data_IF_573268776299
#
_entry.id   IF_573268776299
#
_cell.length_a   1.000
_cell.length_b   1.000
_cell.length_c   1.000
_cell.angle_alpha   90.00
_cell.angle_beta   90.00
_cell.angle_gamma   90.00
#
_symmetry.space_group_name_H-M   'P 1'
#
loop_
_entity.id
_entity.type
_entity.pdbx_description
1 polymer ?
#
# COMPACT_ATOMS: atom_id res chain seq x y z
N UNK A 1 17.09 8.15 1.86
CA UNK A 1 16.24 9.09 2.19
C UNK A 1 17.45 10.18 3.00
N UNK A 2 16.25 11.39 3.59
CA UNK A 2 17.16 12.10 4.29
C UNK A 2 17.75 11.38 5.50
N UNK A 3 18.73 11.60 5.56
CA UNK A 3 19.52 11.36 7.33
C UNK A 3 19.64 12.72 7.98
N UNK A 4 18.78 12.61 8.84
CA UNK A 4 19.20 13.76 9.84
C UNK A 4 19.53 13.32 11.27
N UNK A 5 20.56 13.10 11.64
CA UNK A 5 21.20 12.80 13.37
C UNK A 5 20.90 13.40 14.06
N UNK A 6 19.69 14.22 15.30
CA UNK A 6 20.15 15.01 16.37
C UNK A 6 21.25 14.20 16.75
N UNK A 7 22.74 15.14 17.43
CA UNK A 7 23.65 14.66 18.42
C UNK A 7 23.75 15.25 19.37
N UNK A 8 23.28 16.16 19.91
CA UNK A 8 23.42 16.58 21.60
C UNK A 8 23.04 18.20 21.61
N UNK A 9 22.15 18.23 22.77
CA UNK A 9 21.60 20.09 23.00
C UNK A 9 23.35 20.27 23.96
N UNK A 10 23.86 20.61 23.74
CA UNK A 10 24.52 21.51 24.43
C UNK A 10 23.95 22.82 25.40
N UNK A 11 23.98 22.59 26.49
CA UNK A 11 23.23 23.44 27.55
C UNK A 11 24.50 24.42 28.20
N UNK A 12 24.49 25.58 28.09
CA UNK A 12 25.75 25.95 28.48
C UNK A 12 24.88 27.52 29.65
N UNK A 13 25.64 28.37 30.49
CA UNK A 13 24.58 29.00 31.11
C UNK A 13 24.07 30.66 30.66
N UNK A 14 24.78 30.47 29.34
CA UNK A 14 24.11 31.97 28.48
C UNK A 14 23.60 31.31 26.90
N UNK A 15 23.94 30.44 27.02
CA UNK A 15 23.30 30.19 25.27
C UNK A 15 22.75 28.45 25.56
N UNK A 16 22.06 28.30 24.82
CA UNK A 16 21.79 26.67 24.34
C UNK A 16 21.74 26.43 22.75
N UNK A 17 22.81 25.51 22.34
CA UNK A 17 23.08 24.97 21.22
C UNK A 17 22.59 23.37 21.25
N UNK A 18 22.12 23.38 19.64
CA UNK A 18 21.52 22.41 19.21
C UNK A 18 22.14 21.95 18.29
N UNK A 19 23.15 20.55 18.18
CA UNK A 19 24.15 20.16 17.04
C UNK A 19 23.03 19.02 16.48
N UNK A 20 23.28 19.25 15.24
CA UNK A 20 22.51 17.40 14.74
C UNK A 20 23.39 17.91 13.41
N UNK A 21 23.09 16.66 12.98
CA UNK A 21 23.86 16.04 11.69
C UNK A 21 22.43 16.27 10.32
N UNK A 22 22.53 16.69 9.20
CA UNK A 22 21.65 16.57 8.17
C UNK A 22 22.58 16.43 6.96
N UNK A 23 21.58 15.37 6.07
CA UNK A 23 22.15 14.65 5.42
C UNK A 23 21.66 14.96 3.72
N UNK A 24 21.12 15.97 3.85
CA UNK A 24 20.11 16.37 2.63
C UNK A 24 21.41 17.15 1.51
N UNK A 25 21.16 17.16 0.47
CA UNK A 25 21.91 18.10 -0.92
C UNK A 25 21.57 19.62 -0.58
N UNK A 26 20.50 20.16 -0.56
CA UNK A 26 19.90 20.81 -0.52
C UNK A 26 20.22 21.79 1.08
N UNK A 27 20.74 22.74 0.85
CA UNK A 27 20.99 23.62 2.48
C UNK A 27 19.47 23.44 3.47
N UNK A 28 19.67 23.89 4.80
CA UNK A 28 18.37 24.57 5.53
C UNK A 28 18.20 25.82 5.54
N UNK A 29 17.16 26.23 4.74
CA UNK A 29 16.71 27.52 4.94
C UNK A 29 16.62 28.49 6.34
N UNK A 30 15.73 27.61 7.20
CA UNK A 30 15.58 27.80 8.66
C UNK A 30 15.19 26.54 9.28
N UNK A 31 15.31 26.87 10.68
CA UNK A 31 15.12 26.04 11.58
C UNK A 31 14.00 26.10 12.63
N UNK A 32 12.75 25.35 12.48
CA UNK A 32 11.25 25.70 13.39
C UNK A 32 11.06 25.13 14.46
N UNK A 33 10.83 25.92 15.55
CA UNK A 33 10.49 25.15 16.75
C UNK A 33 8.27 25.00 16.82
N UNK A 34 7.83 24.32 16.68
CA UNK A 34 6.40 24.32 16.77
C UNK A 34 5.70 23.52 17.51
N UNK A 35 4.54 24.24 18.41
CA UNK A 35 3.65 23.54 19.21
C UNK A 35 2.29 23.06 18.27
N UNK A 36 2.09 22.23 18.11
CA UNK A 36 1.05 21.47 17.22
C UNK A 36 -0.50 22.29 17.83
N UNK A 37 -0.20 22.56 19.89
CA UNK A 37 -1.15 22.54 20.32
C UNK A 37 -1.46 24.11 20.63
N UNK A 38 -0.48 25.38 19.83
CA UNK A 38 -0.30 26.58 19.67
C UNK A 38 -0.13 26.85 18.84
N UNK A 39 -0.61 26.64 17.29
CA UNK A 39 -0.54 27.65 15.99
C UNK A 39 0.54 28.70 16.10
N UNK A 40 0.19 29.61 16.73
CA UNK A 40 0.46 30.98 16.50
C UNK A 40 1.92 31.04 17.24
N UNK A 41 2.49 30.30 18.00
CA UNK A 41 3.48 29.94 18.76
C UNK A 41 4.59 29.19 17.97
N UNK A 42 5.61 29.85 17.36
CA UNK A 42 6.90 29.21 16.49
C UNK A 42 7.69 29.93 16.66
N UNK A 43 9.28 29.41 16.90
CA UNK A 43 10.19 30.03 17.06
C UNK A 43 11.08 29.18 15.59
N UNK A 44 11.81 30.55 15.51
CA UNK A 44 12.95 30.20 13.79
C UNK A 44 13.98 30.58 14.01
N UNK A 45 14.96 30.13 13.72
CA UNK A 45 16.31 29.91 13.87
C UNK A 45 17.18 29.45 12.53
N UNK A 46 18.10 30.26 12.49
CA UNK A 46 19.36 30.00 11.38
C UNK A 46 20.04 28.94 11.42
N UNK A 47 20.08 27.78 10.84
CA UNK A 47 21.49 27.01 11.00
C UNK A 47 22.52 27.59 10.49
N UNK A 48 23.61 26.88 11.24
CA UNK A 48 25.18 27.60 10.85
C UNK A 48 25.58 26.41 10.58
N UNK A 49 26.06 26.24 9.34
CA UNK A 49 26.92 24.89 9.05
C UNK A 49 28.18 24.53 10.03
N UNK A 50 28.42 23.58 10.08
CA UNK A 50 29.62 22.65 11.36
C UNK A 50 31.05 21.84 10.30
N UNK A 51 30.13 21.10 9.82
CA UNK A 51 31.31 20.16 8.73
C UNK A 51 29.97 19.86 7.29
N UNK A 52 29.87 18.90 6.82
CA UNK A 52 29.85 18.53 5.66
C UNK A 52 28.30 18.36 6.15
N UNK A 53 28.21 17.62 7.23
CA UNK A 53 27.25 17.47 7.21
C UNK A 53 26.16 17.11 8.51
N UNK A 54 27.53 18.07 9.62
CA UNK A 54 26.98 18.67 10.65
C UNK A 54 26.42 20.15 10.61
N UNK A 55 25.28 20.47 11.43
CA UNK A 55 24.91 22.15 11.93
C UNK A 55 24.62 22.57 13.15
N UNK A 56 24.65 23.59 13.33
CA UNK A 56 23.83 24.16 15.25
C UNK A 56 23.26 25.28 14.79
N UNK A 57 22.24 24.73 15.71
CA UNK A 57 21.14 26.33 15.94
C UNK A 57 21.25 26.93 17.22
N UNK A 58 20.92 28.27 17.63
CA UNK A 58 21.54 28.64 18.92
C UNK A 58 20.00 29.04 19.55
N UNK A 59 19.91 29.12 20.47
CA UNK A 59 18.56 29.92 21.28
C UNK A 59 19.09 30.26 22.79
N UNK A 60 18.69 31.12 23.22
CA UNK A 60 18.40 31.65 24.40
C UNK A 60 18.01 30.75 25.58
N UNK A 61 18.25 31.15 26.71
CA UNK A 61 18.01 30.69 27.51
C UNK A 61 16.54 31.41 28.28
N UNK A 62 16.46 32.51 27.91
CA UNK A 62 14.41 33.08 27.73
C UNK A 62 13.65 32.08 26.71
N UNK A 63 13.89 31.90 25.39
CA UNK A 63 13.50 31.24 24.45
C UNK A 63 13.31 29.57 24.90
N UNK A 64 14.28 28.93 25.64
CA UNK A 64 14.42 27.56 26.00
C UNK A 64 13.06 27.45 26.70
N UNK A 65 13.09 28.38 28.38
CA UNK A 65 12.46 28.35 29.06
C UNK A 65 10.67 28.73 28.31
N UNK A 66 10.51 29.59 26.84
CA UNK A 66 9.11 29.26 26.89
C UNK A 66 8.86 27.48 26.56
N UNK A 67 9.65 27.00 25.87
CA UNK A 67 9.65 25.94 25.17
C UNK A 67 9.41 24.85 26.18
N UNK A 68 10.17 25.02 27.19
CA UNK A 68 9.59 23.79 28.28
C UNK A 68 8.03 23.61 28.74
N UNK A 69 7.42 24.95 28.47
CA UNK A 69 5.98 24.62 28.93
C UNK A 69 5.43 23.60 28.23
N UNK A 70 5.77 23.61 26.91
CA UNK A 70 4.62 23.04 25.50
C UNK A 70 5.61 21.98 24.76
N UNK A 71 4.56 21.32 24.23
CA UNK A 71 5.32 19.68 23.46
C UNK A 71 5.51 20.63 22.16
N UNK A 72 6.68 21.23 22.12
CA UNK A 72 7.13 21.18 20.84
C UNK A 72 8.26 20.40 20.27
N UNK A 73 8.00 20.53 18.54
CA UNK A 73 8.53 19.83 17.50
C UNK A 73 9.46 20.54 16.85
N UNK A 74 10.82 20.15 16.79
CA UNK A 74 11.71 20.89 15.74
C UNK A 74 11.95 20.05 14.01
N UNK A 75 11.78 21.45 13.48
CA UNK A 75 11.94 21.34 11.98
C UNK A 75 12.93 21.96 11.34
N UNK A 76 13.20 21.20 10.47
CA UNK A 76 14.38 21.96 9.09
C UNK A 76 13.45 22.17 8.24
N UNK A 77 13.52 22.70 7.50
CA UNK A 77 12.57 23.65 6.64
C UNK A 77 13.86 24.22 5.39
N UNK A 78 13.52 23.85 4.03
CA UNK A 78 14.19 24.39 3.21
C UNK A 78 13.58 25.49 2.28
N UNK A 79 14.07 26.12 1.56
CA UNK A 79 13.97 27.16 0.40
C UNK A 79 12.65 26.85 -0.03
N UNK A 80 12.35 25.70 -0.59
CA UNK A 80 11.53 25.07 -1.07
C UNK A 80 9.56 24.99 -0.57
N UNK A 81 10.26 25.39 0.82
CA UNK A 81 9.41 25.12 1.99
C UNK A 81 9.13 23.77 1.98
N UNK A 82 10.13 22.22 1.86
CA UNK A 82 9.91 21.54 2.28
C UNK A 82 10.25 21.23 3.43
N UNK A 83 9.77 20.47 4.64
CA UNK A 83 10.01 20.31 5.94
C UNK A 83 10.29 18.76 6.28
N UNK A 84 11.32 18.69 7.55
CA UNK A 84 11.88 17.61 8.05
C UNK A 84 11.67 17.67 9.38
N UNK A 85 11.21 16.95 10.12
CA UNK A 85 11.26 16.27 11.68
C UNK A 85 12.25 16.19 12.16
N UNK A 86 13.11 16.83 13.17
CA UNK A 86 14.26 16.07 14.19
C UNK A 86 13.93 15.91 15.02
N UNK A 87 14.46 14.58 15.81
CA UNK A 87 14.46 13.99 17.14
C UNK A 87 15.57 14.33 17.47
N UNK A 88 14.81 15.00 19.01
CA UNK A 88 16.69 15.62 20.25
C UNK A 88 16.39 14.62 20.97
N UNK A 89 17.08 14.18 21.70
CA UNK A 89 17.22 13.03 22.92
C UNK A 89 16.88 14.23 24.51
N UNK A 90 16.32 15.41 24.22
CA UNK A 90 15.94 16.34 25.66
C UNK A 90 14.88 16.90 25.56
N UNK A 91 13.64 16.79 24.18
CA UNK A 91 12.50 17.27 24.23
C UNK A 91 11.18 16.41 23.79
N UNK A 92 11.34 15.25 24.83
CA UNK A 92 10.29 14.23 24.46
C UNK A 92 8.95 14.68 24.71
N UNK A 93 8.09 15.13 23.84
CA UNK A 93 6.64 14.14 24.29
C UNK A 93 6.19 13.89 22.81
N UNK A 94 5.53 12.63 22.95
CA UNK A 94 4.65 11.97 21.82
C UNK A 94 4.81 12.37 20.12
N UNK A 95 5.94 11.39 19.37
CA UNK A 95 5.04 11.14 18.49
C UNK A 95 3.91 10.25 18.68
N UNK A 96 2.45 10.55 17.85
CA UNK A 96 1.46 9.88 17.62
C UNK A 96 1.97 8.60 16.31
N UNK A 97 0.76 7.36 16.58
CA UNK A 97 1.53 6.46 15.21
C UNK A 97 1.40 6.10 14.16
N UNK A 98 1.45 7.63 13.59
CA UNK A 98 1.49 7.91 12.42
C UNK A 98 2.69 8.91 11.80
N UNK A 99 3.64 8.39 12.20
CA UNK A 99 4.63 9.58 11.89
C UNK A 99 6.40 8.58 12.56
N UNK A 100 7.27 8.24 11.10
CA UNK A 100 7.76 7.31 11.44
C UNK A 100 9.06 8.91 11.86
N UNK A 101 9.84 7.72 13.05
CA UNK A 101 11.23 6.77 12.96
C UNK A 101 12.63 7.80 13.40
N UNK A 102 13.31 7.50 13.96
CA UNK A 102 14.79 7.70 14.08
C UNK A 102 15.94 6.48 14.75
N UNK A 103 16.51 6.44 13.82
CA UNK A 103 17.78 5.78 14.59
C UNK A 103 19.07 6.65 13.77
N UNK A 104 20.35 6.32 14.81
CA UNK A 104 20.82 5.61 15.96
C UNK A 104 21.82 6.57 16.37
N UNK A 105 21.53 7.49 17.27
CA UNK A 105 22.85 7.76 18.30
C UNK A 105 21.41 8.86 19.03
N UNK A 106 20.19 8.18 19.46
CA UNK A 106 19.63 9.02 20.54
C UNK A 106 17.97 8.09 20.65
N UNK A 107 18.52 7.07 20.82
CA UNK A 107 17.53 6.03 21.76
C UNK A 107 16.44 5.60 20.80
N UNK A 108 16.70 4.56 19.87
CA UNK A 108 15.34 3.67 20.08
C UNK A 108 15.74 1.99 20.39
N UNK A 109 15.54 1.24 21.34
CA UNK A 109 15.67 0.12 20.93
C UNK A 109 14.48 -0.69 20.03
N UNK A 110 15.45 -0.79 19.22
CA UNK A 110 15.31 -1.64 18.27
C UNK A 110 15.24 -3.34 18.93
N UNK A 111 14.41 -3.43 19.90
CA UNK A 111 13.51 -4.70 20.20
C UNK A 111 12.20 -4.06 19.35
N UNK A 112 12.03 -5.10 18.21
CA UNK A 112 10.47 -5.25 18.11
C UNK A 112 9.80 -3.95 17.32
N UNK A 113 9.94 -3.65 16.10
CA UNK A 113 8.48 -3.93 15.42
C UNK A 113 8.57 -5.00 14.58
N UNK A 114 8.54 -6.36 14.93
CA UNK A 114 7.44 -7.22 14.71
C UNK A 114 6.22 -6.40 14.04
N UNK A 115 5.54 -6.21 13.09
CA UNK A 115 4.37 -6.22 13.28
C UNK A 115 3.91 -7.07 13.98
N UNK A 116 3.21 -6.78 14.99
CA UNK A 116 2.51 -8.27 15.70
C UNK A 116 1.31 -8.31 15.00
N UNK A 117 0.60 -7.24 13.89
CA UNK A 117 -0.09 -7.76 13.11
C UNK A 117 -0.48 -8.72 12.18
N UNK A 118 -1.33 -9.15 12.09
CA UNK A 118 -1.73 -10.46 10.97
C UNK A 118 -2.09 -9.81 9.58
N UNK A 119 -0.90 -9.56 8.44
CA UNK A 119 -1.62 -9.46 7.18
C UNK A 119 -2.00 -10.42 6.10
N UNK A 120 -2.98 -10.11 5.64
CA UNK A 120 -3.19 -11.41 4.71
C UNK A 120 -2.74 -11.51 3.23
N UNK A 121 -2.09 -12.33 3.38
CA UNK A 121 -1.44 -12.65 2.00
C UNK A 121 -2.55 -13.02 0.99
N UNK A 122 -2.39 -12.01 0.20
CA UNK A 122 -3.23 -11.91 -0.81
C UNK A 122 -3.21 -11.96 -2.33
N UNK A 123 -1.90 -11.85 -2.68
CA UNK A 123 -1.44 -12.01 -4.61
C UNK A 123 0.03 -11.99 -4.20
N UNK A 124 0.69 -12.60 -5.40
CA UNK A 124 1.99 -12.50 -5.71
C UNK A 124 2.81 -13.04 -4.63
N UNK A 125 2.73 -14.05 -4.00
CA UNK A 125 3.73 -14.65 -2.91
C UNK A 125 3.53 -16.02 -3.12
N UNK A 126 4.64 -16.60 -2.57
CA UNK A 126 4.20 -18.34 -2.29
C UNK A 126 3.07 -18.99 -1.93
N UNK A 127 2.54 -19.87 -2.93
CA UNK A 127 1.42 -20.39 -2.73
C UNK A 127 0.94 -20.81 -1.69
N UNK A 128 1.80 -21.18 -0.43
CA UNK A 128 1.26 -21.69 0.31
C UNK A 128 0.89 -20.77 1.41
N UNK A 129 1.20 -19.47 1.21
CA UNK A 129 0.85 -18.44 2.14
C UNK A 129 -0.29 -17.73 1.43
N UNK A 130 -0.79 -18.11 0.02
CA UNK A 130 -1.66 -16.99 -0.17
C UNK A 130 -3.38 -17.68 0.25
N UNK A 131 -4.13 -16.56 0.57
CA UNK A 131 -5.72 -16.84 1.51
C UNK A 131 -5.62 -17.11 2.74
N UNK A 132 -4.14 -16.36 3.19
CA UNK A 132 -4.05 -16.65 5.10
C UNK A 132 -3.68 -15.44 5.35
N UNK A 133 -4.02 -15.65 6.72
CA UNK A 133 -3.30 -13.92 7.60
C UNK A 133 -1.86 -14.78 8.33
N UNK A 134 -1.16 -13.92 7.99
CA UNK A 134 0.65 -14.34 8.14
C UNK A 134 0.86 -13.05 8.83
N UNK A 135 1.90 -13.52 9.97
CA UNK A 135 3.00 -12.79 10.75
C UNK A 135 4.05 -12.33 9.64
N UNK A 136 4.56 -10.76 9.54
CA UNK A 136 5.17 -10.50 8.35
C UNK A 136 6.46 -9.89 9.95
N UNK A 137 7.64 -9.71 9.98
CA UNK A 137 8.71 -9.19 10.51
C UNK A 137 9.39 -8.03 9.39
N UNK A 138 9.68 -7.03 9.48
CA UNK A 138 10.76 -6.21 9.26
C UNK A 138 11.66 -6.07 9.48
N UNK A 139 12.24 -6.13 8.83
CA UNK A 139 14.38 -5.83 9.21
C UNK A 139 14.70 -4.65 8.00
N UNK A 140 16.10 -4.41 8.43
CA UNK A 140 16.73 -3.76 7.02
C UNK A 140 17.80 -4.72 6.72
N UNK A 141 18.00 -4.52 5.43
CA UNK A 141 19.15 -5.45 4.76
C UNK A 141 20.17 -4.10 4.80
N UNK A 142 21.92 -4.49 4.28
CA UNK A 142 23.24 -3.81 4.58
C UNK A 142 22.97 -2.48 4.08
N UNK A 143 22.39 -2.39 2.79
CA UNK A 143 22.33 -0.87 2.28
C UNK A 143 20.91 -0.19 3.36
N UNK A 144 20.43 -0.63 4.33
CA UNK A 144 19.68 0.50 4.76
C UNK A 144 17.98 0.15 4.04
N UNK A 145 17.88 -0.79 3.12
CA UNK A 145 16.55 -0.96 2.55
C UNK A 145 15.67 -2.08 3.27
N UNK A 146 14.34 -2.15 3.42
CA UNK A 146 13.25 -2.82 3.74
C UNK A 146 13.20 -3.93 3.27
N UNK A 147 13.49 -4.93 4.02
CA UNK A 147 13.72 -6.44 4.03
C UNK A 147 12.35 -7.26 4.65
N UNK A 148 11.05 -7.90 4.28
CA UNK A 148 10.32 -8.06 5.14
C UNK A 148 10.48 -9.47 5.47
N UNK A 149 10.39 -10.81 6.40
CA UNK A 149 10.25 -12.12 6.55
C UNK A 149 8.73 -12.35 6.82
N UNK A 150 8.70 -13.08 5.80
CA UNK A 150 7.04 -14.24 6.33
C UNK A 150 7.65 -14.63 7.09
N UNK A 151 6.79 -15.87 7.39
CA UNK A 151 7.08 -17.27 7.85
C UNK A 151 7.81 -18.15 7.68
N UNK A 152 8.44 -18.64 8.35
CA UNK A 152 9.98 -19.66 7.60
C UNK A 152 10.88 -19.24 7.22
N UNK A 153 11.09 -17.74 7.30
CA UNK A 153 12.74 -16.90 7.02
C UNK A 153 12.25 -16.52 5.27
N UNK A 154 11.24 -17.01 4.38
CA UNK A 154 11.39 -16.06 3.15
C UNK A 154 11.36 -14.54 3.51
N UNK A 155 12.40 -14.14 2.89
CA UNK A 155 12.19 -12.67 2.98
C UNK A 155 12.13 -11.97 1.36
N UNK A 156 10.95 -10.99 1.43
CA UNK A 156 10.14 -10.57 0.22
C UNK A 156 10.60 -8.84 0.26
N UNK A 157 10.62 -8.39 -1.03
CA UNK A 157 11.19 -6.78 -1.18
C UNK A 157 9.76 -5.90 -0.84
N UNK A 158 10.44 -4.47 -0.57
CA UNK A 158 8.96 -3.44 -0.35
C UNK A 158 8.13 -3.48 -1.42
N UNK A 159 8.19 -3.87 -2.79
CA UNK A 159 7.38 -3.74 -3.86
C UNK A 159 6.40 -4.87 -3.62
N UNK A 160 6.88 -6.20 -3.19
CA UNK A 160 6.17 -7.37 -2.68
C UNK A 160 5.52 -7.07 -1.68
N UNK A 161 5.79 -7.09 -0.49
CA UNK A 161 5.08 -6.31 0.72
C UNK A 161 3.76 -4.87 0.38
N UNK A 162 4.36 -4.37 -0.56
CA UNK A 162 2.72 -3.91 -0.70
C UNK A 162 2.19 -3.52 -1.29
N UNK A 163 2.04 -4.87 -2.93
CA UNK A 163 0.96 -5.01 -3.60
C UNK A 163 0.57 -6.62 -3.31
N UNK A 164 1.29 -7.19 -2.09
CA UNK A 164 0.67 -8.38 -1.79
C UNK A 164 0.29 -8.56 -0.48
N UNK A 165 1.02 -7.89 0.63
CA UNK A 165 -0.08 -8.29 1.89
C UNK A 165 -0.84 -7.11 2.38
N UNK A 166 -2.22 -7.72 2.69
CA UNK A 166 -3.42 -6.33 3.04
C UNK A 166 -3.34 -6.31 4.60
N UNK A 167 -3.28 -5.12 4.84
CA UNK A 167 -3.21 -4.91 6.11
C UNK A 167 -4.62 -4.46 6.89
N UNK A 168 -4.94 -4.72 7.67
CA UNK A 168 -6.58 -4.87 8.08
C UNK A 168 -6.65 -3.54 9.04
N UNK A 169 -7.57 -2.78 9.03
CA UNK A 169 -8.00 -1.69 9.58
C UNK A 169 -7.94 -2.08 11.13
N UNK A 170 -7.79 -1.35 12.29
CA UNK A 170 -7.89 -1.52 13.56
C UNK A 170 -8.93 -1.95 14.15
N UNK A 171 -9.80 -1.42 13.99
CA UNK A 171 -11.17 -2.61 13.93
C UNK A 171 -11.39 -4.07 14.48
N UNK A 172 -10.08 -4.83 13.17
CA UNK A 172 -10.41 -6.13 13.14
C UNK A 172 -9.35 -6.57 14.12
N UNK A 173 -8.56 -5.61 14.89
CA UNK A 173 -7.92 -6.10 15.89
C UNK A 173 -8.30 -7.37 17.42
N UNK A 174 -9.65 -7.02 16.99
CA UNK A 174 -10.49 -7.83 18.39
C UNK A 174 -10.37 -9.14 18.04
N UNK A 175 -10.22 -9.56 16.81
CA UNK A 175 -10.10 -11.31 16.40
C UNK A 175 -8.59 -11.75 16.37
N UNK A 176 -9.23 -13.05 16.58
CA UNK A 176 -7.55 -13.57 16.48
C UNK A 176 -6.70 -13.51 15.16
N UNK A 177 -5.89 -14.69 14.85
CA UNK A 177 -5.48 -15.17 13.11
C UNK A 177 -6.18 -16.11 13.00
N UNK A 178 -6.99 -17.01 13.31
CA UNK A 178 -7.23 -18.29 13.17
C UNK A 178 -8.89 -17.86 12.86
N UNK A 179 -9.47 -16.56 13.67
CA UNK A 179 -10.99 -15.29 13.17
C UNK A 179 -11.02 -14.94 12.23
N UNK A 180 -10.10 -14.16 11.55
CA UNK A 180 -9.34 -13.45 10.35
C UNK A 180 -9.51 -14.90 9.22
N UNK A 181 -8.61 -15.60 9.52
CA UNK A 181 -8.83 -16.75 8.52
C UNK A 181 -9.50 -17.10 7.91
N UNK A 182 -10.18 -17.95 9.19
CA UNK A 182 -11.88 -18.37 8.61
C UNK A 182 -12.98 -17.55 8.41
N UNK A 183 -13.22 -16.01 8.82
CA UNK A 183 -13.93 -15.14 8.13
C UNK A 183 -13.35 -14.62 6.95
N UNK A 184 -11.82 -14.12 6.72
CA UNK A 184 -11.66 -12.84 5.71
C UNK A 184 -10.62 -13.71 4.99
N UNK A 185 -10.31 -15.05 5.31
CA UNK A 185 -8.73 -15.45 4.21
C UNK A 185 -9.97 -16.02 2.54
N UNK A 186 -9.34 -14.69 1.96
CA UNK A 186 -9.18 -15.15 0.45
C UNK A 186 -7.61 -14.51 -0.38
N UNK A 187 -7.85 -14.85 -1.50
CA UNK A 187 -6.38 -14.72 -2.18
C UNK A 187 -6.98 -13.69 -3.89
N UNK A 188 -6.26 -13.61 -4.38
CA UNK A 188 -6.52 -12.90 -5.68
C UNK A 188 -7.05 -14.27 -6.80
N UNK A 189 -7.89 -14.32 -7.72
CA UNK A 189 -8.04 -15.45 -8.00
C UNK A 189 -9.32 -15.58 -9.35
N UNK A 190 -9.62 -16.60 -10.23
CA UNK A 190 -10.88 -16.57 -10.63
C UNK A 190 -11.97 -17.08 -9.67
N UNK A 191 -13.04 -16.48 -9.85
CA UNK A 191 -14.11 -17.42 -8.66
C UNK A 191 -15.44 -17.28 -9.52
N UNK A 192 -16.01 -18.24 -8.88
CA UNK A 192 -17.72 -18.48 -9.13
C UNK A 192 -18.31 -18.13 -7.94
N UNK A 193 -19.51 -17.04 -8.21
CA UNK A 193 -20.71 -16.62 -7.35
C UNK A 193 -21.17 -17.95 -7.28
N UNK A 194 -21.41 -18.69 -6.03
CA UNK A 194 -21.88 -19.91 -5.10
C UNK A 194 -23.48 -19.17 -4.47
N UNK A 195 -23.24 -17.81 -4.23
CA UNK A 195 -24.12 -16.60 -3.54
C UNK A 195 -24.43 -15.36 -4.29
N UNK A 196 -25.77 -15.05 -4.17
CA UNK A 196 -25.62 -13.60 -4.96
C UNK A 196 -24.40 -12.59 -4.25
N UNK A 197 -23.95 -11.57 -4.50
CA UNK A 197 -23.25 -10.51 -3.79
C UNK A 197 -23.74 -9.51 -4.29
N UNK A 198 -23.09 -7.86 -3.73
CA UNK A 198 -23.88 -6.68 -3.73
C UNK A 198 -22.41 -6.14 -4.34
N UNK A 199 -23.19 -5.76 -5.17
CA UNK A 199 -22.26 -4.21 -5.71
C UNK A 199 -22.02 -3.03 -4.90
N UNK A 200 -20.76 -2.59 -4.32
CA UNK A 200 -20.52 -1.49 -4.09
C UNK A 200 -20.49 -0.41 -4.67
N UNK A 201 -21.09 0.33 -4.28
CA UNK A 201 -21.69 1.81 -5.32
C UNK A 201 -21.66 2.68 -4.27
N UNK A 202 -20.78 4.03 -5.02
CA UNK A 202 -20.59 4.96 -3.86
C UNK A 202 -21.86 5.97 -4.18
N UNK A 203 -22.33 6.68 -3.18
CA UNK A 203 -23.49 7.16 -3.21
C UNK A 203 -24.73 6.59 -3.87
N UNK A 204 -24.88 5.75 -4.17
CA UNK A 204 -26.11 4.92 -5.07
C UNK A 204 -26.74 4.40 -4.09
N UNK A 205 -28.23 4.68 -4.24
CA UNK A 205 -29.23 4.16 -3.44
C UNK A 205 -29.98 2.51 -4.10
N UNK A 206 -29.91 2.46 -5.24
CA UNK A 206 -30.29 1.44 -5.84
C UNK A 206 -29.00 0.01 -5.77
N UNK A 207 -29.56 -0.83 -5.13
CA UNK A 207 -28.22 -2.07 -4.73
C UNK A 207 -28.64 -2.91 -6.18
N UNK A 208 -27.54 -3.27 -6.87
CA UNK A 208 -27.54 -4.05 -7.97
C UNK A 208 -26.61 -5.27 -7.21
N UNK A 209 -27.13 -6.07 -8.08
CA UNK A 209 -26.45 -7.87 -7.01
C UNK A 209 -26.09 -8.52 -8.42
N UNK A 210 -25.05 -9.18 -8.08
CA UNK A 210 -24.37 -10.37 -9.13
C UNK A 210 -25.44 -11.23 -9.01
N UNK A 211 -25.31 -12.35 -9.25
CA UNK A 211 -26.27 -13.49 -9.57
C UNK A 211 -25.23 -14.90 -9.21
N UNK A 212 -25.60 -15.82 -8.75
CA UNK A 212 -25.09 -17.31 -8.85
C UNK A 212 -24.89 -17.56 -10.04
N UNK A 213 -23.91 -18.31 -10.05
CA UNK A 213 -23.20 -18.75 -10.99
C UNK A 213 -22.41 -17.37 -11.88
N UNK A 214 -22.38 -16.44 -11.57
CA UNK A 214 -21.22 -15.01 -12.27
C UNK A 214 -19.82 -16.01 -11.90
N UNK A 215 -18.96 -15.49 -13.01
CA UNK A 215 -17.81 -16.22 -12.67
C UNK A 215 -17.38 -14.50 -12.72
N UNK A 216 -16.15 -14.01 -12.46
CA UNK A 216 -15.55 -12.76 -11.64
C UNK A 216 -13.71 -13.09 -11.38
N UNK A 217 -12.96 -12.16 -11.78
CA UNK A 217 -11.98 -12.28 -11.21
C UNK A 217 -11.80 -11.01 -9.75
N UNK A 218 -10.96 -11.75 -8.92
CA UNK A 218 -10.89 -10.69 -7.29
C UNK A 218 -9.33 -10.65 -7.74
N UNK A 219 -9.05 -9.15 -7.91
CA UNK A 219 -7.61 -8.28 -7.93
C UNK A 219 -6.52 -7.75 -6.81
N UNK A 220 -7.76 -7.31 -5.62
CA UNK A 220 -7.25 -6.67 -4.87
C UNK A 220 -8.54 -6.40 -4.03
N UNK A 221 -7.83 -6.07 -2.95
CA UNK A 221 -8.73 -5.69 -1.59
C UNK A 221 -8.87 -4.31 -1.16
N UNK A 222 -9.95 -3.72 -0.81
CA UNK A 222 -9.93 -2.48 -0.31
C UNK A 222 -10.62 -2.19 1.18
N UNK A 223 -10.81 -1.05 1.51
CA UNK A 223 -11.47 -0.80 2.89
C UNK A 223 -12.18 0.30 2.47
N UNK A 224 -13.83 0.53 2.64
CA UNK A 224 -14.74 1.27 2.31
C UNK A 224 -14.53 2.76 3.82
N UNK A 225 -15.02 3.46 3.61
CA UNK A 225 -15.28 4.56 5.23
C UNK A 225 -15.88 3.84 6.52
N UNK A 226 -16.20 3.09 6.64
CA UNK A 226 -16.61 1.55 7.75
C UNK A 226 -15.94 0.63 7.88
N UNK A 227 -14.95 0.72 7.38
CA UNK A 227 -13.70 -0.61 7.41
C UNK A 227 -14.13 -1.76 7.37
N UNK A 228 -15.58 -1.55 6.27
CA UNK A 228 -16.04 -2.67 5.17
C UNK A 228 -14.91 -3.29 4.46
N UNK A 229 -15.04 -4.72 4.18
CA UNK A 229 -13.61 -5.16 3.33
C UNK A 229 -14.68 -5.30 2.04
N UNK A 230 -13.96 -4.94 0.70
CA UNK A 230 -14.27 -4.46 -0.46
C UNK A 230 -13.39 -5.42 -1.12
N UNK A 231 -14.25 -6.19 -2.31
CA UNK A 231 -13.23 -7.01 -2.97
C UNK A 231 -13.05 -6.46 -5.06
N UNK A 232 -11.81 -6.14 -5.27
CA UNK A 232 -12.32 -5.06 -6.60
C UNK A 232 -11.87 -6.08 -7.46
N UNK A 233 -13.29 -6.58 -8.63
CA UNK A 233 -13.20 -7.58 -9.37
C UNK A 233 -13.38 -7.11 -10.87
N UNK A 234 -13.18 -7.82 -11.66
CA UNK A 234 -13.75 -7.60 -12.99
C UNK A 234 -15.11 -7.07 -13.31
N UNK A 235 -15.97 -7.09 -12.65
CA UNK A 235 -17.19 -6.73 -12.46
C UNK A 235 -17.54 -5.47 -11.53
N UNK A 236 -16.45 -4.56 -11.35
CA UNK A 236 -16.77 -3.69 -10.11
C UNK A 236 -16.43 -4.11 -8.97
N UNK A 237 -16.87 -3.60 -7.71
CA UNK A 237 -16.36 -3.86 -6.47
C UNK A 237 -17.59 -4.39 -5.80
N UNK A 238 -17.22 -5.42 -5.14
CA UNK A 238 -18.20 -6.02 -4.34
C UNK A 238 -17.89 -6.30 -2.59
N UNK A 239 -18.83 -6.40 -1.72
CA UNK A 239 -19.05 -6.73 -0.34
C UNK A 239 -18.45 -7.72 0.05
N UNK A 240 -17.23 -7.95 0.34
CA UNK A 240 -17.02 -8.97 0.63
C UNK A 240 -17.53 -10.02 1.60
N UNK A 241 -17.96 -11.45 0.72
CA UNK A 241 -18.42 -12.47 1.48
C UNK A 241 -17.96 -14.04 1.39
N UNK A 242 -16.96 -14.45 2.13
CA UNK A 242 -15.98 -16.05 1.86
C UNK A 242 -17.03 -16.89 1.55
N UNK A 243 -18.48 -16.73 1.61
CA UNK A 243 -19.30 -18.06 2.02
C UNK A 243 -19.65 -18.11 -0.08
N UNK A 244 -19.82 -17.01 -0.47
CA UNK A 244 -20.29 -16.96 -1.99
C UNK A 244 -19.32 -16.89 -2.97
N UNK A 245 -18.11 -17.28 -2.57
CA UNK A 245 -16.72 -17.67 -3.67
C UNK A 245 -16.47 -18.85 -3.62
N UNK A 246 -16.82 -19.48 -4.54
CA UNK A 246 -16.15 -21.00 -5.43
C UNK A 246 -14.84 -20.43 -6.38
N UNK A 247 -13.64 -21.03 -5.73
CA UNK A 247 -12.33 -20.83 -6.81
C UNK A 247 -12.04 -21.69 -7.75
N UNK A 248 -11.87 -20.86 -8.89
CA UNK A 248 -11.96 -21.77 -10.21
C UNK A 248 -10.27 -22.39 -10.39
N UNK A 249 -10.16 -23.80 -10.81
CA UNK A 249 -8.96 -24.12 -10.77
C UNK A 249 -8.84 -24.66 -12.20
N UNK A 250 -10.15 -25.13 -12.73
CA UNK A 250 -10.49 -25.62 -14.03
C UNK A 250 -10.10 -24.54 -15.08
N UNK A 251 -9.67 -25.02 -16.48
CA UNK A 251 -9.41 -23.80 -17.96
C UNK A 251 -11.48 -23.57 -17.48
N UNK A 252 -11.59 -22.25 -17.76
CA UNK A 252 -12.98 -21.07 -18.21
C UNK A 252 -12.95 -20.20 -19.38
N UNK A 253 -13.88 -20.06 -20.04
CA UNK A 253 -13.58 -19.48 -21.75
C UNK A 253 -14.02 -17.94 -21.35
N UNK A 254 -12.95 -17.49 -21.97
CA UNK A 254 -13.37 -15.01 -22.26
C UNK A 254 -12.98 -15.33 -23.53
N UNK A 255 -13.97 -14.15 -24.04
CA UNK A 255 -14.33 -13.79 -25.58
C UNK A 255 -13.25 -12.43 -25.57
N UNK A 256 -12.68 -12.42 -26.70
CA UNK A 256 -11.94 -10.79 -26.80
C UNK A 256 -13.00 -10.07 -26.89
N UNK A 257 -12.98 -9.10 -26.71
CA UNK A 257 -13.92 -7.68 -26.46
C UNK A 257 -13.11 -7.03 -27.43
N UNK A 258 -12.00 -7.08 -27.89
CA UNK A 258 -11.24 -6.24 -28.61
C UNK A 258 -10.09 -6.64 -29.31
N UNK A 259 -9.54 -6.53 -30.31
CA UNK A 259 -8.29 -6.84 -30.67
C UNK A 259 -7.49 -7.26 -29.58
N UNK A 260 -6.83 -8.12 -29.38
CA UNK A 260 -5.95 -8.33 -28.82
C UNK A 260 -4.66 -9.21 -28.89
N UNK A 261 -3.42 -9.28 -28.04
CA UNK A 261 -2.19 -10.44 -28.29
C UNK A 261 -2.14 -10.82 -27.49
N UNK A 262 -1.53 -12.24 -27.87
CA UNK A 262 -0.77 -13.27 -26.08
C UNK A 262 0.57 -12.63 -26.38
N UNK A 263 1.40 -13.17 -25.44
CA UNK A 263 3.00 -13.26 -24.85
C UNK A 263 3.11 -14.46 -24.32
N UNK A 264 4.43 -14.15 -24.59
CA UNK A 264 5.12 -15.63 -23.92
C UNK A 264 5.09 -15.74 -22.65
N UNK A 265 4.98 -14.13 -21.57
CA UNK A 265 5.01 -13.45 -20.50
C UNK A 265 4.11 -12.67 -19.79
N UNK A 266 4.28 -12.58 -18.64
CA UNK A 266 3.42 -11.65 -18.31
C UNK A 266 3.44 -10.17 -18.31
N UNK A 267 4.65 -9.68 -18.48
CA UNK A 267 5.40 -8.62 -18.97
C UNK A 267 4.98 -8.02 -20.39
N UNK A 268 4.38 -7.85 -20.89
CA UNK A 268 4.10 -7.73 -21.86
C UNK A 268 4.88 -6.34 -22.68
N UNK A 269 5.81 -6.85 -23.80
CA UNK A 269 6.30 -5.95 -25.03
C UNK A 269 6.21 -6.78 -26.00
N UNK A 270 7.02 -5.80 -26.74
CA UNK A 270 7.24 -6.54 -28.64
C UNK A 270 8.10 -7.59 -28.25
N UNK A 271 8.97 -7.72 -27.92
CA UNK A 271 9.63 -8.94 -27.93
C UNK A 271 9.35 -10.19 -27.70
N UNK A 272 8.08 -10.15 -26.93
CA UNK A 272 7.38 -11.47 -26.25
C UNK A 272 5.94 -11.62 -26.49
N UNK A 273 5.89 -10.79 -27.99
CA UNK A 273 4.62 -10.71 -28.73
C UNK A 273 4.03 -12.17 -28.79
N UNK A 274 3.29 -12.51 -29.16
CA UNK A 274 3.01 -13.89 -30.13
C UNK A 274 1.86 -14.07 -31.15
N UNK A 275 0.62 -14.83 -30.47
CA UNK A 275 -0.08 -14.62 -31.76
C UNK A 275 -1.22 -13.42 -31.31
N UNK A 276 -1.73 -12.59 -32.57
CA UNK A 276 -3.04 -11.57 -32.63
C UNK A 276 -4.71 -12.36 -32.66
N UNK A 277 -5.20 -12.04 -31.97
CA UNK A 277 -6.73 -12.49 -31.93
C UNK A 277 -7.56 -11.05 -31.98
N UNK A 278 -8.78 -11.49 -32.74
CA UNK A 278 -9.37 -10.47 -33.12
C UNK A 278 -10.79 -10.85 -31.98
N UNK A 279 -11.43 -9.34 -32.39
CA UNK A 279 -12.29 -9.29 -31.36
C UNK A 279 -13.48 -10.46 -31.63
N UNK A 280 -14.09 -10.96 -30.58
CA UNK A 280 -15.16 -11.97 -30.81
C UNK A 280 -14.57 -13.51 -30.67
N UNK A 281 -13.02 -13.39 -30.41
CA UNK A 281 -12.30 -14.68 -30.37
C UNK A 281 -12.68 -15.19 -29.02
N UNK A 282 -13.10 -16.50 -28.57
CA UNK A 282 -12.76 -17.21 -27.46
C UNK A 282 -11.75 -18.05 -27.29
N UNK A 283 -11.03 -17.87 -25.68
CA UNK A 283 -10.03 -18.24 -25.66
C UNK A 283 -10.15 -19.22 -24.07
N UNK A 284 -9.53 -20.30 -23.83
CA UNK A 284 -9.33 -20.95 -22.56
C UNK A 284 -8.23 -20.05 -22.06
N UNK A 285 -8.47 -20.22 -20.39
CA UNK A 285 -7.78 -19.45 -19.30
C UNK A 285 -7.33 -20.36 -18.05
N UNK A 286 -6.78 -20.71 -17.97
CA UNK A 286 -6.10 -21.79 -16.65
C UNK A 286 -6.24 -21.00 -15.62
N UNK A 287 -6.11 -19.56 -14.90
CA UNK A 287 -5.56 -19.22 -14.18
C UNK A 287 -5.42 -17.47 -13.97
N UNK A 288 -5.52 -16.91 -12.82
CA UNK A 288 -5.22 -15.31 -13.03
C UNK A 288 -3.62 -15.14 -12.46
N UNK A 289 -2.70 -14.41 -13.20
CA UNK A 289 -1.58 -14.00 -12.88
C UNK A 289 -1.55 -12.14 -13.18
N UNK A 290 -0.03 -12.16 -12.84
CA UNK A 290 0.53 -10.52 -12.36
C UNK A 290 1.73 -10.54 -13.02
N UNK A 291 1.65 -9.15 -14.00
CA UNK A 291 2.75 -8.55 -14.50
C UNK A 291 3.60 -7.90 -13.06
N UNK A 292 5.21 -7.94 -13.06
CA UNK A 292 5.78 -7.07 -12.17
C UNK A 292 5.04 -5.73 -11.42
N UNK A 293 4.36 -4.90 -12.51
CA UNK A 293 3.63 -4.17 -12.01
C UNK A 293 2.28 -4.09 -11.82
N UNK A 294 2.08 -5.41 -11.21
CA UNK A 294 0.38 -6.06 -10.53
C UNK A 294 -0.46 -5.78 -11.14
N UNK A 295 -0.17 -5.63 -12.54
CA UNK A 295 -1.49 -5.93 -13.49
C UNK A 295 -1.75 -7.13 -13.96
N UNK A 296 -3.10 -7.57 -14.18
CA UNK A 296 -3.94 -8.78 -14.13
C UNK A 296 -3.89 -9.30 -15.36
N UNK A 297 -3.23 -10.60 -15.27
CA UNK A 297 -2.99 -11.32 -17.18
C UNK A 297 -3.95 -12.26 -16.72
N UNK A 298 -4.44 -13.15 -17.80
CA UNK A 298 -4.85 -14.58 -18.13
C UNK A 298 -3.68 -15.75 -18.58
N UNK A 299 -3.72 -16.34 -17.88
CA UNK A 299 -2.66 -17.40 -18.22
C UNK A 299 -3.66 -18.70 -19.62
N UNK A 300 -3.24 -18.50 -20.59
CA UNK A 300 -3.48 -19.24 -21.49
C UNK A 300 -3.63 -20.74 -21.43
N UNK A 301 -4.32 -21.56 -21.87
CA UNK A 301 -3.62 -23.39 -21.70
C UNK A 301 -2.68 -23.70 -22.55
N UNK A 302 -2.03 -22.80 -23.76
CA UNK A 302 -0.98 -23.05 -23.85
C UNK A 302 0.82 -22.53 -23.68
N UNK A 303 -0.09 -22.26 -22.17
CA UNK A 303 1.18 -21.44 -21.23
C UNK A 303 1.19 -19.67 -21.52
N UNK A 304 0.48 -19.13 -22.82
CA UNK A 304 0.50 -17.93 -23.17
C UNK A 304 -0.10 -16.65 -21.84
N UNK A 305 0.36 -15.73 -22.48
CA UNK A 305 -0.17 -14.50 -21.29
C UNK A 305 -1.37 -13.65 -22.10
N UNK A 306 -2.70 -13.43 -22.12
CA UNK A 306 -3.39 -12.23 -22.37
C UNK A 306 -3.79 -11.22 -21.41
N UNK A 307 -4.16 -9.88 -22.41
CA UNK A 307 -4.76 -8.94 -20.20
C UNK A 307 -5.69 -9.30 -20.03
N UNK A 308 -5.94 -9.20 -19.16
CA UNK A 308 -6.63 -9.50 -17.76
C UNK A 308 -7.91 -8.42 -17.34
N UNK A 309 -7.59 -7.69 -18.52
CA UNK A 309 -8.33 -6.16 -18.41
C UNK A 309 -9.90 -6.01 -19.14
N UNK A 310 -11.03 -5.95 -18.25
CA UNK A 310 -12.39 -6.34 -18.29
C UNK A 310 -12.74 -5.10 -19.64
N UNK A 311 -12.33 -4.35 -19.55
CA UNK A 311 -12.03 -3.23 -21.22
C UNK A 311 -11.91 -4.36 -22.31
N UNK A 312 -11.09 -5.33 -22.69
CA UNK A 312 -10.68 -5.93 -23.16
C UNK A 312 -11.10 -7.55 -23.77
N UNK A 313 -11.32 -8.38 -22.47
CA UNK A 313 -11.69 -9.74 -21.93
C UNK A 313 -13.10 -9.57 -21.09
N UNK A 314 -14.00 -11.06 -21.46
CA UNK A 314 -14.87 -11.14 -20.37
C UNK A 314 -15.17 -12.63 -20.67
N UNK A 315 -15.74 -13.37 -19.30
CA UNK A 315 -15.79 -14.65 -18.83
C UNK A 315 -17.00 -14.70 -19.90
N UNK A 316 -17.07 -15.94 -21.03
CA UNK A 316 -18.16 -16.14 -21.48
C UNK A 316 -19.90 -16.71 -20.95
N UNK A 317 -19.36 -17.25 -19.96
CA UNK A 317 -20.03 -17.73 -18.76
C UNK A 317 -20.83 -16.59 -18.68
N UNK A 318 -21.30 -15.06 -18.16
CA UNK A 318 -21.93 -14.52 -17.95
C UNK A 318 -22.93 -13.87 -18.90
N UNK A 319 -23.20 -14.60 -20.11
CA UNK A 319 -23.52 -13.88 -21.38
C UNK A 319 -22.99 -12.88 -22.17
N UNK A 320 -21.43 -12.64 -22.13
CA UNK A 320 -20.99 -11.84 -22.36
C UNK A 320 -20.73 -11.92 -23.78
N UNK A 321 -20.82 -11.30 -24.85
CA UNK A 321 -20.83 -11.17 -25.95
C UNK A 321 -19.86 -9.94 -26.57
N UNK A 322 -18.89 -10.21 -27.13
CA UNK A 322 -18.31 -8.83 -28.10
C UNK A 322 -19.44 -7.99 -28.65
N UNK A 323 -20.47 -8.13 -28.27
CA UNK A 323 -21.43 -7.02 -29.09
C UNK A 323 -22.08 -5.88 -28.29
N UNK A 324 -22.01 -6.73 -26.75
CA UNK A 324 -22.24 -6.28 -25.26
C UNK A 324 -21.98 -6.16 -24.27
N UNK A 325 -21.25 -5.11 -24.28
CA UNK A 325 -20.36 -4.18 -22.91
C UNK A 325 -21.55 -4.83 -21.79
N UNK A 326 -20.92 -5.46 -20.29
CA UNK A 326 -21.69 -5.91 -19.34
C UNK A 326 -22.52 -4.67 -19.19
N UNK A 327 -23.66 -4.51 -18.57
CA UNK A 327 -24.78 -3.34 -18.12
C UNK A 327 -24.10 -2.79 -17.33
N UNK A 328 -23.54 -3.55 -16.32
CA UNK A 328 -22.65 -1.85 -14.98
C UNK A 328 -21.77 -1.21 -15.74
N UNK A 329 -21.10 -1.51 -17.19
CA UNK A 329 -20.04 -0.54 -17.30
C UNK A 329 -21.15 0.41 -18.55
N UNK A 330 -22.02 0.13 -18.93
CA UNK A 330 -23.06 1.31 -19.39
C UNK A 330 -23.33 2.36 -18.07
N UNK A 331 -23.92 1.74 -16.75
CA UNK A 331 -24.42 2.26 -16.05
C UNK A 331 -23.18 3.53 -15.34
N UNK A 332 -21.75 3.25 -15.25
CA UNK A 332 -21.44 4.39 -15.34
C UNK A 332 -20.77 5.54 -15.69
N UNK A 333 -21.41 6.51 -16.10
CA UNK A 333 -21.07 7.68 -16.64
C UNK A 333 -19.63 8.03 -16.72
N UNK A 334 -18.84 8.12 -17.62
CA UNK A 334 -17.66 8.72 -17.34
C UNK A 334 -17.40 10.03 -16.82
N UNK A 335 -17.48 10.38 -15.62
CA UNK A 335 -16.59 10.91 -14.64
C UNK A 335 -14.93 10.93 -14.64
N UNK A 336 -14.56 11.32 -16.12
CA UNK A 336 -13.00 12.22 -15.87
C UNK A 336 -13.15 12.63 -14.68
N UNK A 337 -12.32 12.49 -13.65
CA UNK A 337 -11.67 13.28 -12.31
C UNK A 337 -10.31 13.76 -13.34
N UNK A 338 -10.40 15.05 -13.27
CA UNK A 338 -9.49 16.07 -13.58
C UNK A 338 -8.03 16.10 -12.40
#
# INVERSE_FOLDING_TARGET
>A
MPLIKGKKLLIDEKEIKIHFDYYIAEKPDYIEFRNDSALDTSLRKKAHKLSEVSYETQITRAEYEQLKSGDYKLHVVLKNQTEYLIAIDQLQTYCGADTLLSDRDGVLALHKIADTGFYLAFKALDPTYLGQFIKVLSTHDENGDFIFELPHGKKISLEEYNNSLIAFPQSYNILSQTELSQKYGCQAGIYRLVKEMTLHQENETTELTLKVGTILTVTHVRFDANDEMLLVTSLGQVKFDASALEDITEPVEVVALKNIYSYSEADFSKEVKKKHYLQGTTLKVRKLDFSKSYRPRFVTEDGNYITGNPNFVAFTANGNTASKPPLWQVLVPNRRLK
#
